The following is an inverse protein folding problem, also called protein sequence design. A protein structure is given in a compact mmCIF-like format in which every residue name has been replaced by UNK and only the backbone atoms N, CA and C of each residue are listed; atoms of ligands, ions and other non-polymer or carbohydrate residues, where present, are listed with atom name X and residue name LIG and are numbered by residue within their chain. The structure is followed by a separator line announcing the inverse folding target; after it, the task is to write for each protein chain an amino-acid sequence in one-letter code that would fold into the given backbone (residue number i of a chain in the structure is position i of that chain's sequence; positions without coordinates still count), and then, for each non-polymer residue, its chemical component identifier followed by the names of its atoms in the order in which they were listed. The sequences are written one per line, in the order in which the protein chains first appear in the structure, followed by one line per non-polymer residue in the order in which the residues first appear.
data_IF_506142505560
#
_entry.id   IF_506142505560
#
_cell.length_a   1.000
_cell.length_b   1.000
_cell.length_c   1.000
_cell.angle_alpha   90.00
_cell.angle_beta   90.00
_cell.angle_gamma   90.00
#
_symmetry.space_group_name_H-M   'P 1'
#
loop_
_entity.id
_entity.type
_entity.pdbx_description
1 polymer ?
#
# COMPACT_ATOMS: atom_id res chain seq x y z
N UNK A 1 -28.37 -12.89 52.90
CA UNK A 1 -27.54 -12.54 52.50
C UNK A 1 -27.10 -11.21 51.77
N UNK A 2 -26.06 -10.56 51.99
CA UNK A 2 -25.28 -9.23 51.58
C UNK A 2 -24.77 -8.88 49.99
N UNK A 3 -25.36 -8.22 49.09
CA UNK A 3 -24.40 -8.62 48.29
C UNK A 3 -23.41 -7.13 48.06
N UNK A 4 -22.01 -7.07 47.92
CA UNK A 4 -21.61 -6.90 47.12
C UNK A 4 -21.38 -5.94 46.08
N UNK A 5 -21.73 -5.43 45.63
CA UNK A 5 -22.06 -4.70 44.44
C UNK A 5 -20.87 -3.32 43.95
N UNK A 6 -19.76 -3.43 43.29
CA UNK A 6 -18.45 -2.70 42.81
C UNK A 6 -19.42 -1.20 42.32
N UNK A 7 -20.46 -1.73 41.05
CA UNK A 7 -21.61 -0.47 40.74
C UNK A 7 -22.83 -0.47 41.13
N UNK A 8 -22.83 0.59 40.97
CA UNK A 8 -24.02 1.39 41.65
C UNK A 8 -25.56 0.91 40.53
N UNK A 9 -25.17 1.05 39.80
CA UNK A 9 -26.08 0.77 38.44
C UNK A 9 -25.90 -0.97 38.38
N UNK A 10 -25.19 -1.14 38.03
CA UNK A 10 -25.56 -3.02 38.25
C UNK A 10 -26.08 -3.58 39.69
N UNK A 11 -25.67 -2.75 40.55
CA UNK A 11 -26.41 -3.34 42.11
C UNK A 11 -28.55 -2.91 41.77
N UNK A 12 -28.38 -1.92 41.19
CA UNK A 12 -30.04 -1.58 40.97
C UNK A 12 -30.43 -2.79 39.90
N UNK A 13 -29.52 -2.96 38.57
CA UNK A 13 -30.48 -4.22 38.26
C UNK A 13 -30.44 -5.71 38.55
N UNK A 14 -29.60 -6.24 39.70
CA UNK A 14 -29.68 -7.57 40.25
C UNK A 14 -30.32 -7.34 41.19
N UNK A 15 -30.70 -6.20 42.16
CA UNK A 15 -31.59 -6.38 43.00
C UNK A 15 -32.99 -6.53 42.48
N UNK A 16 -33.56 -6.26 41.26
CA UNK A 16 -34.61 -7.15 40.83
C UNK A 16 -34.67 -8.55 40.17
N UNK A 17 -33.56 -9.32 40.34
CA UNK A 17 -33.26 -10.66 39.64
C UNK A 17 -32.82 -11.81 41.31
N UNK A 18 -32.14 -11.48 41.35
CA UNK A 18 -30.86 -12.44 42.08
C UNK A 18 -29.76 -12.14 43.50
N UNK A 19 -29.68 -12.68 44.58
CA UNK A 19 -28.87 -12.09 45.96
C UNK A 19 -27.55 -13.10 45.86
N UNK A 20 -26.70 -13.20 45.55
CA UNK A 20 -25.19 -13.29 45.10
C UNK A 20 -23.98 -12.77 45.12
N UNK A 21 -22.71 -12.87 45.81
CA UNK A 21 -21.88 -11.85 46.37
C UNK A 21 -20.68 -11.72 45.70
N UNK A 22 -19.60 -11.64 45.05
CA UNK A 22 -18.68 -11.71 44.40
C UNK A 22 -16.88 -11.18 44.64
N UNK A 23 -16.10 -11.89 45.07
CA UNK A 23 -14.92 -11.85 45.48
C UNK A 23 -14.11 -11.73 44.89
N UNK A 24 -13.31 -10.52 44.47
CA UNK A 24 -11.77 -10.03 43.45
C UNK A 24 -10.34 -10.18 43.82
N UNK A 25 -10.21 -10.81 44.89
CA UNK A 25 -8.92 -10.88 45.14
C UNK A 25 -8.33 -12.44 45.72
N UNK A 26 -9.35 -13.19 45.57
CA UNK A 26 -9.17 -14.94 45.65
C UNK A 26 -9.79 -15.21 44.38
N UNK A 27 -10.13 -14.44 43.16
CA UNK A 27 -11.09 -15.26 42.06
C UNK A 27 -9.91 -16.48 41.59
N UNK A 28 -8.72 -16.13 41.28
CA UNK A 28 -7.87 -17.59 40.88
C UNK A 28 -7.68 -18.54 41.58
N UNK A 29 -7.83 -18.48 42.55
CA UNK A 29 -7.87 -19.69 43.73
C UNK A 29 -9.85 -20.51 44.09
N UNK A 30 -10.38 -19.54 43.97
CA UNK A 30 -11.89 -19.53 44.19
C UNK A 30 -12.39 -20.65 42.63
N UNK A 31 -11.58 -20.35 41.79
CA UNK A 31 -11.89 -20.94 40.44
C UNK A 31 -11.08 -21.99 39.90
N UNK A 32 -11.45 -23.51 40.28
CA UNK A 32 -10.86 -24.04 39.21
C UNK A 32 -10.64 -24.10 37.99
N UNK A 33 -9.40 -23.79 37.65
CA UNK A 33 -8.88 -23.84 35.94
C UNK A 33 -8.35 -22.99 35.74
N UNK A 34 -9.05 -21.41 36.58
CA UNK A 34 -8.40 -19.94 35.96
C UNK A 34 -7.21 -19.92 36.37
N UNK A 35 -6.07 -20.42 36.50
CA UNK A 35 -4.73 -19.50 36.53
C UNK A 35 -4.68 -18.35 36.87
N UNK A 36 -3.74 -17.53 37.21
CA UNK A 36 -3.46 -16.00 37.17
C UNK A 36 -2.79 -15.49 35.94
N UNK A 37 -2.12 -16.54 35.10
CA UNK A 37 -1.64 -16.71 33.71
C UNK A 37 -2.55 -16.32 32.64
N UNK A 38 -3.25 -17.37 33.07
CA UNK A 38 -5.20 -17.13 31.81
C UNK A 38 -6.05 -16.51 32.13
N UNK A 39 -6.06 -15.92 33.97
CA UNK A 39 -7.10 -14.95 33.87
C UNK A 39 -5.94 -13.47 33.50
N UNK A 40 -4.85 -13.12 33.66
CA UNK A 40 -4.28 -11.99 33.21
C UNK A 40 -4.31 -11.89 30.76
N UNK A 41 -4.42 -13.29 30.90
CA UNK A 41 -4.46 -13.50 29.63
C UNK A 41 -5.48 -13.08 28.81
N UNK A 42 -6.42 -13.60 29.41
CA UNK A 42 -8.11 -12.91 29.68
C UNK A 42 -8.32 -11.51 29.36
N UNK A 43 -8.03 -11.16 30.93
CA UNK A 43 -8.50 -9.73 30.98
C UNK A 43 -7.81 -8.91 29.30
N UNK A 44 -6.16 -9.06 29.10
CA UNK A 44 -5.64 -8.43 27.87
C UNK A 44 -6.29 -8.57 26.73
N UNK A 45 -7.24 -9.52 26.39
CA UNK A 45 -7.90 -9.95 25.24
C UNK A 45 -9.07 -9.24 25.41
N UNK A 46 -9.59 -9.37 26.47
CA UNK A 46 -11.03 -8.43 26.85
C UNK A 46 -11.29 -7.10 26.60
N UNK A 47 -9.93 -6.66 27.36
CA UNK A 47 -9.71 -5.14 27.25
C UNK A 47 -8.95 -4.50 25.96
N UNK A 48 -8.49 -5.63 24.92
CA UNK A 48 -8.21 -5.37 23.45
C UNK A 48 -9.62 -5.17 22.71
N UNK A 49 -10.40 -6.17 23.35
CA UNK A 49 -12.05 -6.38 22.65
C UNK A 49 -12.86 -5.35 22.53
N UNK A 50 -12.92 -5.01 23.76
CA UNK A 50 -13.81 -3.80 24.56
C UNK A 50 -13.03 -2.28 23.82
N UNK A 51 -11.83 -2.39 24.03
CA UNK A 51 -11.41 -0.64 23.47
C UNK A 51 -11.15 -0.79 21.86
N UNK A 52 -11.29 -2.13 21.24
CA UNK A 52 -11.40 -1.46 20.08
C UNK A 52 -13.31 -1.69 19.24
N UNK A 53 -14.13 -2.14 20.27
CA UNK A 53 -15.34 -2.14 19.58
C UNK A 53 -15.58 -0.60 20.27
N UNK A 54 -15.46 -0.08 21.38
CA UNK A 54 -15.74 1.30 21.82
C UNK A 54 -15.16 2.15 21.10
N UNK A 55 -13.70 1.99 20.37
CA UNK A 55 -13.29 3.13 19.48
C UNK A 55 -13.82 2.87 17.79
N UNK A 56 -14.26 2.01 17.57
CA UNK A 56 -14.80 1.78 16.05
C UNK A 56 -13.75 1.76 15.38
N UNK A 57 -12.52 0.98 15.83
CA UNK A 57 -11.26 0.46 15.03
C UNK A 57 -11.85 -0.33 13.49
N UNK A 58 -11.48 0.85 12.83
CA UNK A 58 -11.79 0.43 11.21
C UNK A 58 -10.22 -0.22 10.87
N UNK A 59 -10.92 -1.58 10.91
CA UNK A 59 -9.03 -2.28 9.93
C UNK A 59 -9.01 -1.70 8.77
N UNK A 60 -10.45 -1.42 7.63
CA UNK A 60 -9.54 -0.84 6.99
C UNK A 60 -8.92 0.52 6.19
N UNK A 61 -8.40 1.16 7.72
CA UNK A 61 -7.70 2.59 7.69
C UNK A 61 -6.66 2.03 8.33
N UNK A 62 -6.00 0.74 8.33
CA UNK A 62 -4.53 0.40 9.19
C UNK A 62 -4.19 1.12 7.85
N UNK A 63 -3.21 1.55 8.34
CA UNK A 63 -1.56 2.63 7.45
C UNK A 63 -0.56 1.53 7.70
N UNK A 64 -0.35 0.90 8.62
CA UNK A 64 0.60 0.07 8.89
C UNK A 64 1.10 -0.90 7.14
N UNK A 65 -0.13 -1.42 6.44
CA UNK A 65 0.15 -1.94 5.47
C UNK A 65 0.35 -0.90 4.39
N UNK A 66 0.10 -0.10 4.33
CA UNK A 66 0.94 0.71 3.12
C UNK A 66 2.63 0.89 3.38
N UNK A 67 3.00 1.23 4.88
CA UNK A 67 4.07 1.50 5.33
C UNK A 67 5.19 0.15 4.90
N UNK A 68 4.64 -0.85 5.21
CA UNK A 68 5.26 -2.19 4.99
C UNK A 68 5.08 -2.37 3.39
N UNK A 69 4.41 -2.34 3.05
CA UNK A 69 3.84 -2.34 1.42
C UNK A 69 4.80 -1.69 0.43
N UNK A 70 5.39 -0.27 0.81
CA UNK A 70 6.13 0.76 0.43
C UNK A 70 7.63 0.49 0.69
N UNK A 71 7.84 -0.28 2.27
CA UNK A 71 9.38 -0.50 2.40
C UNK A 71 9.53 -1.78 1.49
N UNK A 72 8.75 -2.96 1.68
CA UNK A 72 8.60 -3.91 0.75
C UNK A 72 9.08 -3.46 -1.23
N UNK A 73 8.27 -2.48 -1.41
CA UNK A 73 8.94 -1.97 -3.06
C UNK A 73 9.98 -1.73 -3.25
N UNK A 74 10.33 -0.70 -2.29
CA UNK A 74 11.92 -0.03 -2.15
C UNK A 74 12.62 -0.91 -2.33
N UNK A 75 12.67 -2.00 -1.38
CA UNK A 75 13.45 -3.35 -1.44
C UNK A 75 13.48 -4.09 -2.68
N UNK A 76 12.28 -4.15 -3.15
CA UNK A 76 12.27 -5.56 -4.14
C UNK A 76 12.96 -4.40 -5.53
N UNK A 77 12.62 -2.80 -5.55
CA UNK A 77 13.91 -2.48 -6.66
C UNK A 77 15.14 -2.52 -6.68
N UNK A 78 15.49 -2.26 -5.12
CA UNK A 78 17.41 -2.78 -5.14
C UNK A 78 17.42 -4.62 -5.40
N UNK A 79 17.38 -5.47 -4.91
CA UNK A 79 17.08 -6.73 -5.28
C UNK A 79 16.94 -6.98 -6.70
N UNK A 80 15.60 -6.48 -7.41
CA UNK A 80 15.34 -6.97 -8.84
C UNK A 80 16.75 -6.31 -9.31
N UNK A 81 17.13 -5.01 -9.37
CA UNK A 81 18.41 -4.65 -10.11
C UNK A 81 19.48 -4.96 -9.61
N UNK A 82 19.54 -5.78 -8.26
CA UNK A 82 20.89 -6.16 -8.25
C UNK A 82 21.38 -8.00 -8.60
N UNK A 83 19.64 -8.41 -8.68
CA UNK A 83 19.85 -9.64 -9.53
C UNK A 83 19.75 -9.59 -11.21
N UNK A 84 19.51 -8.42 -11.72
CA UNK A 84 19.23 -8.51 -13.22
C UNK A 84 20.79 -8.32 -13.51
N UNK A 85 21.76 -7.31 -12.81
CA UNK A 85 22.72 -7.07 -13.28
C UNK A 85 23.85 -8.46 -12.69
N UNK A 86 23.65 -9.81 -12.09
CA UNK A 86 24.00 -10.73 -11.85
C UNK A 86 23.92 -12.12 -12.49
N UNK A 87 21.82 -12.09 -13.32
CA UNK A 87 22.56 -12.57 -14.57
C UNK A 87 22.91 -12.14 -15.84
N UNK A 88 22.86 -10.78 -15.97
CA UNK A 88 24.16 -10.28 -16.92
C UNK A 88 25.27 -11.00 -16.98
N UNK A 89 25.85 -10.86 -15.87
CA UNK A 89 27.43 -11.35 -15.69
C UNK A 89 27.47 -12.71 -15.90
N UNK A 90 26.07 -13.81 -15.69
CA UNK A 90 26.75 -15.37 -15.38
C UNK A 90 25.89 -15.57 -16.39
N UNK A 91 25.17 -15.23 -17.49
CA UNK A 91 24.80 -15.11 -18.81
C UNK A 91 25.79 -14.57 -19.91
N UNK A 92 26.82 -13.57 -19.36
CA UNK A 92 27.20 -12.52 -20.38
C UNK A 92 28.49 -13.72 -20.49
N UNK A 93 28.95 -14.77 -19.69
CA UNK A 93 30.12 -15.23 -19.96
C UNK A 93 29.95 -16.70 -21.34
N UNK A 94 28.33 -16.92 -21.32
CA UNK A 94 27.83 -17.52 -22.22
C UNK A 94 27.51 -16.71 -24.09
N UNK A 95 27.03 -15.84 -23.63
CA UNK A 95 26.39 -14.45 -24.40
C UNK A 95 26.93 -13.07 -24.68
N UNK A 96 27.90 -12.90 -24.47
CA UNK A 96 28.21 -11.18 -23.83
C UNK A 96 27.67 -10.19 -24.76
N UNK A 97 27.44 -10.54 -26.16
CA UNK A 97 26.91 -9.69 -27.25
C UNK A 97 25.77 -9.14 -26.84
N UNK A 98 24.53 -9.75 -25.71
CA UNK A 98 23.31 -9.49 -25.20
C UNK A 98 23.00 -8.29 -24.93
N UNK A 99 24.07 -8.02 -23.94
CA UNK A 99 23.93 -7.19 -22.97
C UNK A 99 24.39 -6.00 -23.86
N UNK A 100 25.02 -6.01 -24.98
CA UNK A 100 24.92 -4.55 -25.39
C UNK A 100 23.69 -4.39 -26.27
N UNK A 101 22.65 -5.24 -26.95
CA UNK A 101 21.51 -5.21 -27.54
C UNK A 101 20.28 -4.94 -26.64
N UNK A 102 20.18 -5.66 -25.27
CA UNK A 102 19.37 -4.99 -24.70
C UNK A 102 19.48 -4.68 -23.29
N UNK A 103 18.89 -2.80 -23.45
CA UNK A 103 19.47 -2.28 -22.04
C UNK A 103 18.27 -2.63 -21.11
N UNK A 104 17.16 -2.99 -21.41
CA UNK A 104 16.36 -3.01 -19.95
C UNK A 104 16.41 -4.74 -19.66
N UNK A 105 16.69 -4.67 -18.12
CA UNK A 105 16.73 -5.55 -17.68
C UNK A 105 15.26 -6.75 -17.37
N UNK A 106 14.30 -6.05 -17.27
CA UNK A 106 13.17 -7.21 -17.62
C UNK A 106 12.95 -7.82 -18.79
N UNK A 107 12.77 -7.18 -19.72
CA UNK A 107 13.38 -8.14 -21.20
C UNK A 107 14.80 -8.93 -21.33
N UNK A 108 15.75 -8.44 -20.47
CA UNK A 108 16.48 -9.42 -20.66
C UNK A 108 16.19 -10.70 -19.79
N UNK A 109 15.87 -11.07 -18.61
CA UNK A 109 15.76 -11.84 -18.06
C UNK A 109 15.10 -12.72 -18.51
N UNK A 110 13.64 -12.10 -19.46
CA UNK A 110 13.27 -12.58 -20.37
C UNK A 110 13.48 -13.50 -21.43
N UNK A 111 13.73 -12.67 -22.04
CA UNK A 111 15.18 -13.29 -23.53
C UNK A 111 16.16 -14.52 -22.83
N UNK A 112 16.58 -14.21 -21.73
CA UNK A 112 17.29 -15.61 -21.44
C UNK A 112 16.49 -16.46 -21.21
N UNK A 113 15.57 -16.85 -20.26
CA UNK A 113 14.52 -18.01 -20.20
C UNK A 113 14.29 -18.45 -21.14
N UNK A 114 13.75 -17.70 -22.50
CA UNK A 114 13.55 -18.09 -23.39
C UNK A 114 14.87 -18.62 -24.59
N UNK A 115 15.45 -18.27 -24.45
CA UNK A 115 17.07 -18.60 -25.41
C UNK A 115 17.56 -20.08 -25.09
N UNK A 116 17.48 -20.11 -23.89
CA UNK A 116 18.37 -21.52 -22.87
C UNK A 116 19.71 -21.84 -23.38
N UNK A 117 19.70 -22.34 -24.77
CA UNK A 117 20.86 -23.01 -25.07
C UNK A 117 21.22 -22.56 -26.52
N UNK A 118 21.89 -22.17 -26.84
CA UNK A 118 22.57 -21.55 -28.09
C UNK A 118 22.49 -22.07 -29.10
N UNK A 119 22.96 -23.88 -29.46
CA UNK A 119 22.13 -24.79 -30.37
C UNK A 119 20.83 -25.18 -30.77
N UNK A 120 20.15 -25.07 -29.86
CA UNK A 120 18.89 -25.52 -29.61
C UNK A 120 17.64 -24.52 -30.38
N UNK A 121 17.93 -22.82 -30.38
CA UNK A 121 17.10 -21.91 -30.75
C UNK A 121 17.28 -21.88 -32.56
N UNK A 122 16.17 -22.20 -32.48
CA UNK A 122 15.34 -22.70 -34.11
C UNK A 122 14.37 -21.04 -33.81
N UNK A 123 14.43 -20.78 -35.16
CA UNK A 123 13.59 -19.67 -36.51
C UNK A 123 12.16 -19.63 -35.91
N UNK A 124 11.09 -20.48 -35.40
CA UNK A 124 10.49 -20.78 -34.90
C UNK A 124 10.02 -19.47 -33.43
N UNK A 125 10.99 -19.43 -33.22
CA UNK A 125 11.37 -18.65 -31.65
C UNK A 125 11.21 -17.10 -31.84
N UNK A 126 11.49 -16.73 -33.19
CA UNK A 126 11.60 -15.47 -33.93
C UNK A 126 10.21 -14.77 -33.60
N UNK A 127 8.97 -15.30 -33.44
CA UNK A 127 7.66 -14.77 -33.35
C UNK A 127 7.52 -14.44 -31.66
N UNK A 128 8.08 -15.83 -31.10
CA UNK A 128 8.00 -15.03 -29.45
C UNK A 128 9.05 -14.11 -28.63
N UNK A 129 10.45 -14.25 -29.19
CA UNK A 129 11.22 -12.95 -29.30
C UNK A 129 10.70 -11.66 -29.77
N UNK A 130 10.08 -11.13 -30.84
CA UNK A 130 9.43 -10.56 -31.14
C UNK A 130 8.46 -9.67 -30.32
N UNK A 131 7.78 -10.80 -29.94
CA UNK A 131 6.46 -9.88 -28.94
C UNK A 131 7.71 -10.04 -27.51
N UNK A 132 8.26 -10.38 -27.13
CA UNK A 132 9.14 -10.03 -25.60
C UNK A 132 9.81 -8.55 -26.26
N UNK A 133 10.47 -8.57 -26.82
CA UNK A 133 11.50 -7.08 -27.48
C UNK A 133 11.09 -5.95 -27.89
N UNK A 134 9.62 -6.51 -28.51
CA UNK A 134 8.61 -5.13 -29.06
C UNK A 134 9.20 -4.33 -30.45
N UNK A 135 10.14 -5.13 -30.77
CA UNK A 135 11.18 -4.56 -31.79
C UNK A 135 11.74 -5.59 -32.64
N UNK A 136 11.48 -5.24 -34.13
CA UNK A 136 11.92 -6.86 -34.95
C UNK A 136 13.60 -6.48 -35.48
N UNK A 137 13.96 -5.12 -34.89
CA UNK A 137 15.64 -4.42 -35.09
C UNK A 137 16.40 -5.03 -34.73
N UNK A 138 16.06 -5.06 -33.20
CA UNK A 138 16.51 -6.16 -31.71
C UNK A 138 16.79 -7.28 -31.86
N UNK A 139 15.43 -7.81 -32.37
CA UNK A 139 15.42 -9.62 -32.36
C UNK A 139 16.44 -9.97 -33.37
N UNK A 140 16.56 -8.95 -35.01
CA UNK A 140 17.53 -9.49 -35.85
C UNK A 140 18.68 -9.33 -35.53
N UNK A 141 19.18 -8.45 -34.78
CA UNK A 141 20.02 -8.12 -34.04
C UNK A 141 21.12 -8.67 -32.89
N UNK A 142 19.62 -9.75 -32.37
CA UNK A 142 20.35 -11.02 -31.72
C UNK A 142 20.54 -11.79 -32.28
N UNK A 143 19.97 -12.42 -33.36
CA UNK A 143 20.33 -13.88 -34.48
C UNK A 143 21.47 -12.96 -34.80
N UNK A 144 21.70 -12.04 -35.25
CA UNK A 144 23.34 -11.96 -35.67
C UNK A 144 24.41 -12.10 -35.32
N UNK A 145 23.67 -11.42 -34.19
CA UNK A 145 25.23 -11.75 -32.64
C UNK A 145 24.76 -13.09 -32.29
N UNK A 146 23.92 -13.98 -32.38
CA UNK A 146 23.94 -15.28 -31.76
C UNK A 146 25.27 -16.04 -32.65
N UNK A 147 25.09 -16.19 -34.33
CA UNK A 147 26.12 -16.32 -35.15
C UNK A 147 27.52 -16.06 -35.08
N UNK A 148 27.72 -14.75 -34.74
CA UNK A 148 28.79 -14.14 -34.47
C UNK A 148 29.31 -14.55 -33.31
N UNK A 149 28.86 -14.93 -32.23
CA UNK A 149 29.13 -15.12 -30.73
C UNK A 149 30.61 -15.52 -30.65
N UNK A 150 31.33 -15.31 -29.97
CA UNK A 150 32.41 -15.75 -29.24
C UNK A 150 32.58 -16.45 -28.11
N UNK A 151 31.07 -16.68 -27.34
CA UNK A 151 31.25 -17.28 -25.55
C UNK A 151 31.22 -18.21 -25.66
N UNK A 152 31.08 -18.35 -24.68
CA UNK A 152 32.05 -20.17 -23.96
C UNK A 152 30.86 -20.71 -23.81
N UNK A 153 31.32 -22.46 -24.39
CA UNK A 153 30.00 -23.32 -24.20
C UNK A 153 30.08 -23.32 -22.38
N UNK A 154 28.66 -23.37 -22.11
CA UNK A 154 28.32 -23.68 -20.63
C UNK A 154 27.96 -24.84 -20.57
N UNK A 155 28.08 -25.54 -19.36
CA UNK A 155 27.21 -26.97 -18.67
C UNK A 155 26.01 -26.61 -18.94
N UNK A 156 25.15 -27.92 -19.28
CA UNK A 156 23.78 -27.96 -19.14
C UNK A 156 23.36 -27.90 -17.75
N UNK A 157 23.92 -28.30 -16.85
CA UNK A 157 23.78 -27.97 -15.03
C UNK A 157 23.88 -26.35 -14.96
N UNK A 158 24.41 -25.55 -15.48
CA UNK A 158 24.91 -24.52 -15.16
C UNK A 158 23.68 -23.54 -16.01
N UNK A 159 23.01 -24.16 -17.02
CA UNK A 159 22.24 -23.43 -17.75
C UNK A 159 20.84 -23.81 -17.08
N UNK A 160 20.69 -24.54 -16.86
CA UNK A 160 19.55 -25.19 -15.72
C UNK A 160 19.31 -23.93 -14.56
N UNK A 161 20.11 -23.42 -13.73
CA UNK A 161 20.61 -22.30 -12.73
C UNK A 161 20.12 -21.03 -12.88
N UNK A 162 21.09 -21.16 -14.63
CA UNK A 162 20.28 -19.93 -15.26
C UNK A 162 19.46 -19.45 -14.94
N UNK A 163 18.53 -20.23 -15.91
CA UNK A 163 17.47 -20.61 -16.50
C UNK A 163 16.35 -20.83 -15.04
N UNK A 164 16.72 -21.19 -13.98
CA UNK A 164 15.77 -20.98 -12.70
C UNK A 164 15.40 -19.67 -12.18
N UNK A 165 16.92 -18.96 -12.11
CA UNK A 165 17.23 -17.90 -11.49
C UNK A 165 16.30 -16.65 -12.61
N UNK A 166 16.87 -16.52 -13.63
CA UNK A 166 16.03 -15.74 -14.39
C UNK A 166 14.58 -15.78 -14.51
N UNK A 167 13.75 -17.08 -14.17
CA UNK A 167 12.39 -17.31 -14.09
C UNK A 167 12.04 -16.38 -12.94
N UNK A 168 13.07 -16.53 -11.24
CA UNK A 168 12.67 -16.12 -10.48
C UNK A 168 12.90 -14.58 -10.22
N UNK A 169 13.72 -14.02 -11.36
CA UNK A 169 13.50 -12.12 -11.40
C UNK A 169 12.32 -11.91 -12.17
N UNK A 170 12.10 -12.74 -12.99
CA UNK A 170 10.47 -12.41 -13.75
C UNK A 170 9.54 -12.28 -13.19
N UNK A 171 9.53 -13.40 -11.92
CA UNK A 171 8.29 -13.20 -11.06
C UNK A 171 8.65 -12.40 -10.06
N UNK A 172 9.52 -11.47 -10.00
CA UNK A 172 9.55 -10.83 -8.65
C UNK A 172 9.27 -9.44 -9.66
N UNK A 173 9.85 -9.54 -11.02
CA UNK A 173 9.32 -8.07 -11.33
C UNK A 173 7.83 -7.95 -11.58
N UNK A 174 6.97 -9.18 -11.94
CA UNK A 174 5.70 -9.27 -11.70
C UNK A 174 4.82 -9.16 -10.80
N UNK A 175 5.82 -9.86 -9.49
CA UNK A 175 5.49 -9.02 -8.19
C UNK A 175 5.08 -8.07 -7.77
N UNK A 176 6.55 -6.91 -7.97
CA UNK A 176 6.48 -5.84 -7.84
C UNK A 176 5.24 -4.98 -8.63
N UNK A 177 4.90 -5.11 -9.73
CA UNK A 177 3.89 -4.64 -9.99
C UNK A 177 2.74 -4.94 -9.85
N UNK A 178 2.46 -6.02 -9.24
CA UNK A 178 1.33 -6.49 -8.51
C UNK A 178 0.86 -5.84 -7.26
N UNK A 179 2.71 -5.53 -6.35
CA UNK A 179 2.70 -4.78 -5.36
C UNK A 179 2.04 -3.18 -5.34
N UNK A 180 2.42 -2.74 -6.64
CA UNK A 180 2.35 -1.36 -7.29
C UNK A 180 0.60 -1.17 -7.14
N UNK A 181 -0.27 -1.98 -7.65
CA UNK A 181 -1.64 -1.74 -8.13
C UNK A 181 -2.03 -1.86 -6.32
N UNK A 182 -1.48 -3.19 -5.80
CA UNK A 182 -2.28 -3.25 -3.83
C UNK A 182 -1.79 -2.18 -3.59
N UNK A 183 -0.81 -1.25 -3.75
CA UNK A 183 -0.86 0.21 -2.57
C UNK A 183 -1.32 1.02 -3.42
N UNK A 184 -1.21 1.18 -4.85
CA UNK A 184 -2.48 2.22 -5.34
C UNK A 184 -3.80 1.97 -5.14
N UNK A 185 -4.65 0.64 -4.57
CA UNK A 185 -6.27 0.64 -4.01
C UNK A 185 -6.04 0.78 -2.84
N UNK A 186 -5.05 0.67 -2.02
CA UNK A 186 -5.07 0.73 -0.69
C UNK A 186 -4.50 2.18 -0.26
N UNK A 187 -3.74 3.17 -0.75
CA UNK A 187 -3.89 4.11 -0.86
C UNK A 187 -4.84 5.22 -1.08
N UNK A 188 -5.73 4.40 -2.01
CA UNK A 188 -6.93 5.13 -2.22
C UNK A 188 -8.32 4.85 -1.45
N UNK A 189 -8.20 3.83 -0.82
CA UNK A 189 -9.24 3.35 0.66
C UNK A 189 -8.77 4.64 1.87
N UNK A 190 -7.31 4.63 2.33
CA UNK A 190 -6.97 5.34 3.47
C UNK A 190 -6.41 6.74 3.35
N UNK A 191 -5.87 6.86 1.96
CA UNK A 191 -5.97 8.41 2.04
C UNK A 191 -5.37 9.10 -0.06
N UNK A 192 -7.13 9.05 -0.32
CA UNK A 192 -7.31 9.63 -1.65
C UNK A 192 -6.89 10.99 -2.14
N UNK A 193 -7.15 12.01 -0.68
CA UNK A 193 -6.54 13.43 -0.84
C UNK A 193 -5.09 13.70 -1.16
N UNK A 194 -4.28 12.79 -0.53
CA UNK A 194 -3.14 12.75 -0.73
C UNK A 194 -2.62 12.22 -1.59
N UNK A 195 -2.85 11.23 -2.20
CA UNK A 195 -3.06 10.64 -3.16
C UNK A 195 -3.29 11.53 -4.86
N UNK A 196 -4.17 11.96 -4.78
CA UNK A 196 -4.82 12.93 -5.94
C UNK A 196 -3.89 13.89 -5.76
N UNK A 197 -3.36 14.40 -4.82
CA UNK A 197 -2.41 15.70 -4.89
C UNK A 197 -0.72 15.52 -5.19
N UNK A 198 -0.21 14.18 -4.95
CA UNK A 198 0.98 14.06 -5.29
C UNK A 198 1.41 12.61 -5.54
N UNK A 199 0.48 11.94 -5.88
CA UNK A 199 0.86 10.60 -6.36
C UNK A 199 0.95 9.58 -5.17
N UNK A 200 0.44 8.46 -5.53
CA UNK A 200 0.73 7.17 -4.27
C UNK A 200 1.97 7.01 -3.92
N UNK A 201 2.86 6.88 -4.73
CA UNK A 201 4.34 6.31 -4.26
C UNK A 201 5.12 7.00 -3.32
N UNK A 202 4.93 8.68 -3.62
CA UNK A 202 5.33 9.65 -2.68
C UNK A 202 4.79 9.82 -1.89
N UNK A 203 2.92 9.76 -2.10
CA UNK A 203 2.15 9.93 -0.76
C UNK A 203 2.69 8.56 0.47
N UNK A 204 3.07 7.81 -0.01
CA UNK A 204 3.07 6.00 0.77
C UNK A 204 5.02 6.52 1.38
N UNK A 205 5.75 7.07 0.70
CA UNK A 205 6.67 7.27 1.37
C UNK A 205 6.75 8.34 2.36
N UNK A 206 5.94 9.17 2.28
CA UNK A 206 5.43 10.58 3.23
C UNK A 206 5.14 9.68 4.80
N UNK A 207 4.13 8.80 4.39
CA UNK A 207 3.08 8.22 5.42
C UNK A 207 4.79 6.79 6.19
N UNK A 208 4.97 6.76 5.31
CA UNK A 208 6.40 5.70 5.56
C UNK A 208 7.13 5.89 6.63
N UNK A 209 7.86 7.56 5.84
CA UNK A 209 9.01 8.10 7.10
C UNK A 209 8.29 8.95 8.36
N UNK A 210 6.71 9.48 8.29
CA UNK A 210 6.19 9.62 9.23
C UNK A 210 5.40 8.74 10.31
N UNK A 211 6.22 7.44 10.08
CA UNK A 211 5.77 5.71 10.73
C UNK A 211 4.12 6.19 10.73
N UNK A 212 3.47 6.76 10.62
CA UNK A 212 1.87 6.88 10.48
C UNK A 212 1.21 7.97 10.15
N UNK A 213 0.04 7.86 9.44
CA UNK A 213 -0.50 9.31 8.92
C UNK A 213 -1.30 9.47 9.92
N UNK A 214 -1.67 9.56 10.96
CA UNK A 214 -1.85 10.01 12.26
C UNK A 214 -0.50 11.20 12.99
N UNK A 215 0.69 10.69 12.73
CA UNK A 215 2.15 11.45 12.78
C UNK A 215 2.17 12.37 11.63
N UNK A 216 2.10 11.97 10.68
CA UNK A 216 2.08 13.06 9.84
C UNK A 216 1.05 14.29 9.25
N UNK A 217 -0.21 13.73 10.06
CA UNK A 217 -1.42 15.28 9.81
C UNK A 217 -0.90 15.72 11.44
N UNK A 218 0.27 15.58 12.16
CA UNK A 218 0.33 16.51 13.36
C UNK A 218 1.52 17.51 13.06
N UNK A 219 2.70 16.68 11.94
CA UNK A 219 3.36 17.78 11.25
C UNK A 219 3.27 18.85 10.98
N UNK A 220 3.75 19.87 11.19
CA UNK A 220 3.41 20.79 10.66
C UNK A 220 4.49 21.02 9.07
N UNK A 221 3.87 21.87 8.38
CA UNK A 221 3.92 21.58 7.08
C UNK A 221 5.71 22.13 6.58
N UNK A 222 6.28 22.60 7.41
CA UNK A 222 7.84 23.09 7.34
C UNK A 222 8.45 21.91 7.52
N UNK A 223 8.34 20.64 8.52
CA UNK A 223 8.43 19.52 8.73
C UNK A 223 8.50 18.64 7.23
N UNK A 224 6.84 18.62 6.72
CA UNK A 224 6.45 17.99 5.63
C UNK A 224 7.70 18.45 4.19
N UNK A 225 8.00 19.77 4.13
CA UNK A 225 8.94 20.46 3.31
C UNK A 225 10.24 19.54 3.06
N UNK A 226 10.65 19.41 4.49
CA UNK A 226 11.85 18.96 4.81
C UNK A 226 12.20 17.00 4.78
N UNK A 227 11.08 16.47 4.35
CA UNK A 227 10.94 15.05 5.38
C UNK A 227 11.93 14.08 4.40
N UNK A 228 12.74 13.50 4.81
CA UNK A 228 13.65 12.99 4.33
C UNK A 228 15.00 13.17 3.76
N UNK A 229 15.12 14.83 3.99
CA UNK A 229 16.03 15.56 3.86
C UNK A 229 17.18 15.73 5.13
N UNK A 230 16.37 15.15 6.40
CA UNK A 230 17.03 15.60 7.12
C UNK A 230 18.41 15.34 7.88
N UNK A 231 19.30 14.36 7.91
CA UNK A 231 20.23 14.62 7.35
C UNK A 231 21.49 15.31 7.34
N UNK A 232 21.09 15.88 5.97
CA UNK A 232 22.03 16.98 5.28
C UNK A 232 21.38 18.06 5.73
N UNK A 233 19.94 18.46 6.31
CA UNK A 233 19.75 19.57 7.41
C UNK A 233 20.41 19.75 8.27
N UNK A 234 20.82 18.46 9.17
CA UNK A 234 21.40 18.26 10.25
C UNK A 234 22.81 18.96 10.40
N UNK A 235 23.35 18.20 9.23
CA UNK A 235 24.59 18.93 8.53
C UNK A 235 25.21 20.53 8.46
N UNK A 236 23.96 20.63 7.46
CA UNK A 236 24.43 22.17 7.41
C UNK A 236 23.91 22.82 8.63
N UNK A 237 22.94 22.57 9.36
CA UNK A 237 23.14 23.29 10.68
C UNK A 237 24.56 23.04 11.38
N UNK A 238 24.57 22.45 11.65
CA UNK A 238 26.30 21.59 12.52
C UNK A 238 27.28 22.60 11.42
N UNK A 239 27.44 22.77 9.98
CA UNK A 239 28.68 23.65 9.39
C UNK A 239 28.24 24.93 9.20
N UNK A 240 26.86 25.56 9.68
CA UNK A 240 26.00 26.58 9.08
C UNK A 240 25.94 26.85 7.53
N UNK A 241 26.17 25.92 7.01
CA UNK A 241 25.96 25.82 5.70
C UNK A 241 24.35 25.52 4.65
N UNK A 242 24.18 26.29 3.69
CA UNK A 242 23.10 26.23 3.13
C UNK A 242 21.96 25.02 3.47
N UNK A 243 20.84 25.15 3.86
CA UNK A 243 20.09 24.15 4.43
C UNK A 243 19.43 23.57 3.46
N UNK A 244 18.82 22.32 2.98
CA UNK A 244 17.99 21.70 1.82
C UNK A 244 16.42 22.56 2.04
N UNK A 245 15.87 22.39 0.56
CA UNK A 245 14.89 23.48 0.58
C UNK A 245 13.86 22.64 0.13
N UNK A 246 14.05 21.34 0.17
CA UNK A 246 12.93 19.92 -0.18
C UNK A 246 13.77 18.70 0.15
N UNK A 247 12.71 17.60 0.30
CA UNK A 247 12.73 16.09 0.98
C UNK A 247 11.82 15.35 -0.06
N UNK A 248 11.72 14.61 0.13
CA UNK A 248 10.85 13.17 -0.33
C UNK A 248 9.84 14.03 -1.55
N UNK A 249 9.13 15.08 -1.17
CA UNK A 249 8.25 15.77 -2.08
C UNK A 249 8.84 16.47 -3.41
N UNK A 250 9.97 16.67 -3.52
CA UNK A 250 11.10 16.94 -4.77
C UNK A 250 10.39 16.14 -6.19
N UNK A 251 10.10 15.03 -5.49
CA UNK A 251 10.13 13.75 -6.46
C UNK A 251 8.52 14.00 -7.05
N UNK A 252 7.39 14.47 -6.55
CA UNK A 252 6.52 14.84 -7.28
C UNK A 252 6.43 15.78 -8.66
N UNK A 253 5.31 15.34 -9.35
CA UNK A 253 5.46 15.80 -10.78
C UNK A 253 5.67 17.70 -11.00
N UNK A 254 4.83 17.72 -9.75
CA UNK A 254 4.71 19.17 -9.94
C UNK A 254 5.87 19.84 -9.64
N UNK A 255 6.49 19.59 -8.92
CA UNK A 255 8.04 20.01 -8.96
C UNK A 255 8.98 19.68 -9.49
N UNK A 256 8.67 18.99 -10.51
CA UNK A 256 9.94 17.98 -11.93
C UNK A 256 9.62 19.13 -12.97
N UNK A 257 8.57 19.91 -12.76
CA UNK A 257 8.44 20.96 -14.07
C UNK A 257 8.18 22.43 -13.58
N UNK A 258 8.45 22.93 -12.39
CA UNK A 258 8.78 24.01 -12.08
C UNK A 258 10.40 24.30 -12.79
N UNK A 259 10.57 25.74 -12.53
CA UNK A 259 11.96 26.08 -13.25
C UNK A 259 12.94 26.37 -11.61
N UNK A 260 13.81 26.04 -11.91
CA UNK A 260 14.96 25.93 -10.92
C UNK A 260 15.01 26.83 -9.80
N UNK A 261 14.55 28.37 -10.58
CA UNK A 261 14.14 29.62 -9.12
C UNK A 261 13.17 29.38 -8.39
N UNK A 262 12.22 29.25 -8.69
CA UNK A 262 10.29 28.61 -7.95
C UNK A 262 10.16 27.20 -7.56
N UNK A 263 11.37 26.44 -7.42
CA UNK A 263 11.01 25.06 -6.93
C UNK A 263 10.97 25.32 -5.30
N UNK A 264 11.74 26.06 -4.82
CA UNK A 264 12.19 26.46 -3.15
C UNK A 264 10.45 27.15 -3.14
N UNK A 265 10.12 27.66 -3.45
CA UNK A 265 8.39 28.72 -3.32
C UNK A 265 7.05 27.57 -3.22
N UNK A 266 7.44 26.60 -4.62
CA UNK A 266 6.55 25.56 -5.74
C UNK A 266 6.52 24.90 -3.99
N UNK A 267 7.99 23.89 -3.63
CA UNK A 267 7.70 23.43 -2.60
C UNK A 267 7.23 23.21 -1.24
N UNK A 268 7.52 24.71 -0.88
CA UNK A 268 6.99 24.96 0.38
C UNK A 268 5.14 25.12 0.03
N UNK A 269 4.71 25.74 -0.83
CA UNK A 269 2.73 26.14 -1.28
C UNK A 269 2.80 24.18 -0.92
N UNK A 270 3.34 23.57 -2.06
CA UNK A 270 2.86 22.34 -2.15
C UNK A 270 2.94 20.89 -0.79
N UNK A 271 3.65 21.72 0.30
CA UNK A 271 3.66 21.10 1.58
C UNK A 271 2.58 21.86 2.84
N UNK A 272 2.57 22.82 2.77
CA UNK A 272 1.15 23.36 2.87
C UNK A 272 -0.07 22.64 2.44
N UNK A 273 -0.41 22.60 1.16
CA UNK A 273 -1.44 21.72 0.88
C UNK A 273 -1.43 20.26 1.21
N UNK A 274 -0.19 19.49 1.22
CA UNK A 274 -0.12 18.57 1.89
C UNK A 274 -0.50 17.98 3.37
N UNK A 275 0.03 18.82 4.31
CA UNK A 275 -0.40 19.16 5.04
C UNK A 275 -2.01 19.43 5.69
N UNK A 276 -2.90 20.24 4.67
CA UNK A 276 -4.26 19.58 4.80
C UNK A 276 -4.64 18.25 4.49
N UNK A 277 -4.27 18.80 3.00
CA UNK A 277 -4.77 16.83 2.63
C UNK A 277 -4.61 15.70 3.23
N UNK A 278 -3.11 15.45 3.77
CA UNK A 278 -2.75 14.34 5.00
C UNK A 278 -3.94 14.59 6.36
N UNK A 279 -4.68 16.10 6.75
CA UNK A 279 -5.47 16.04 8.10
C UNK A 279 -6.51 15.79 7.85
N UNK A 280 -7.00 15.75 6.63
CA UNK A 280 -8.44 15.94 5.85
C UNK A 280 -8.11 13.84 5.98
N UNK A 281 -7.50 13.42 5.19
CA UNK A 281 -7.33 12.25 4.95
C UNK A 281 -7.45 11.64 6.23
N UNK A 282 -7.00 11.90 7.66
CA UNK A 282 -6.12 11.30 9.02
C UNK A 282 -7.82 11.38 9.97
N UNK A 283 -8.39 12.50 9.73
CA UNK A 283 -9.87 12.62 10.43
C UNK A 283 -11.22 12.34 9.97
N UNK A 284 -11.34 12.41 8.50
CA UNK A 284 -12.57 12.33 8.11
C UNK A 284 -12.90 10.86 8.45
N UNK A 285 -14.34 10.37 8.21
CA UNK A 285 -14.93 9.26 8.50
C UNK A 285 -15.02 8.84 7.22
N UNK A 286 -15.10 9.16 6.34
CA UNK A 286 -15.09 8.87 4.84
C UNK A 286 -14.22 10.06 3.98
N UNK A 287 -13.28 8.91 3.57
CA UNK A 287 -12.73 9.95 2.75
C UNK A 287 -12.87 9.76 1.67
N UNK A 288 -13.23 11.13 0.76
CA UNK A 288 -13.45 11.20 -0.80
C UNK A 288 -12.17 11.56 -1.44
N UNK A 289 -12.14 12.19 -2.56
CA UNK A 289 -10.97 12.32 -3.64
C UNK A 289 -11.17 13.97 -4.14
N UNK A 290 -11.97 14.06 -4.04
CA UNK A 290 -12.33 15.73 -4.59
C UNK A 290 -11.30 16.78 -3.53
N UNK A 291 -11.22 16.88 -2.61
CA UNK A 291 -10.26 17.65 -1.93
C UNK A 291 -9.27 17.73 -2.87
N UNK A 292 -8.58 16.47 -2.66
CA UNK A 292 -7.13 16.15 -3.44
C UNK A 292 -7.08 16.93 -4.86
N UNK A 293 -7.57 16.92 -5.79
CA UNK A 293 -8.39 17.41 -7.00
C UNK A 293 -8.37 18.58 -7.10
N UNK A 294 -8.98 19.39 -6.14
CA UNK A 294 -9.02 20.63 -6.36
C UNK A 294 -7.33 21.37 -5.67
N UNK A 295 -7.08 20.66 -4.81
CA UNK A 295 -5.80 20.91 -4.07
C UNK A 295 -4.64 21.25 -5.06
N UNK A 296 -4.86 20.29 -5.75
CA UNK A 296 -4.09 19.88 -7.42
C UNK A 296 -3.96 20.71 -8.45
N UNK A 297 -5.53 21.00 -8.85
CA UNK A 297 -5.55 22.51 -9.59
C UNK A 297 -4.96 23.47 -9.06
N UNK A 298 -5.36 23.98 -7.67
CA UNK A 298 -4.64 25.16 -7.11
C UNK A 298 -2.90 25.19 -7.23
N UNK A 299 -2.39 23.97 -6.56
CA UNK A 299 -1.08 24.09 -6.50
C UNK A 299 -0.55 24.55 -8.45
N UNK A 300 -1.46 23.41 -9.35
CA UNK A 300 -1.02 23.72 -11.18
C UNK A 300 -1.21 25.51 -11.38
N UNK A 301 -2.60 26.12 -10.86
CA UNK A 301 -2.85 27.14 -10.93
C UNK A 301 -1.75 27.99 -10.34
N UNK A 302 -1.18 27.54 -9.28
CA UNK A 302 0.13 28.52 -8.65
C UNK A 302 1.49 28.23 -9.16
N UNK A 303 1.51 27.34 -10.20
CA UNK A 303 2.75 27.12 -10.98
C UNK A 303 2.24 27.35 -12.42
N UNK A 304 1.29 28.02 -13.17
CA UNK A 304 0.59 28.55 -14.41
C UNK A 304 1.43 30.20 -13.58
N UNK A 305 0.67 30.52 -12.38
CA UNK A 305 0.95 32.28 -12.07
C UNK A 305 2.55 32.38 -12.09
N UNK A 306 3.14 31.46 -11.93
CA UNK A 306 4.76 31.84 -11.76
C UNK A 306 5.27 31.77 -13.20
N UNK A 307 4.81 31.39 -14.56
CA UNK A 307 5.25 31.22 -15.26
C UNK A 307 4.47 32.49 -16.82
N UNK A 308 3.28 32.79 -15.98
CA UNK A 308 2.37 33.11 -16.99
C UNK A 308 1.72 35.13 -16.25
N UNK A 309 1.98 34.39 -14.73
CA UNK A 309 1.88 35.92 -14.23
C UNK A 309 0.22 36.28 -13.65
N UNK A 310 -0.89 34.87 -13.90
CA UNK A 310 -2.54 34.91 -13.75
C UNK A 310 -2.70 34.56 -12.36
N UNK A 311 -3.46 35.06 -11.56
CA UNK A 311 -3.83 35.05 -10.29
C UNK A 311 -4.75 34.59 -10.03
N UNK A 312 -4.46 33.06 -9.35
CA UNK A 312 -5.13 31.74 -8.85
C UNK A 312 -5.99 32.30 -8.01
N UNK A 313 -6.96 31.53 -8.02
CA UNK A 313 -8.17 31.54 -6.97
C UNK A 313 -8.17 31.76 -5.50
N UNK A 314 -9.31 32.27 -4.75
CA UNK A 314 -8.64 32.70 -3.60
C UNK A 314 -8.91 30.92 -3.28
N UNK A 315 -8.51 30.34 -1.75
CA UNK A 315 -8.33 28.98 -1.49
C UNK A 315 -9.77 28.89 -0.36
N UNK A 316 -10.09 30.29 -0.26
CA UNK A 316 -11.37 30.11 0.46
C UNK A 316 -12.42 29.30 -0.50
N UNK A 317 -12.84 30.03 -1.18
CA UNK A 317 -13.54 29.80 -2.46
C UNK A 317 -13.95 28.20 -3.14
N UNK A 318 -12.50 28.16 -3.37
CA UNK A 318 -12.57 26.71 -4.06
C UNK A 318 -12.89 25.68 -2.59
N UNK A 319 -12.39 25.81 -1.61
CA UNK A 319 -12.85 24.95 -0.71
C UNK A 319 -14.27 24.89 0.30
N UNK A 320 -15.09 26.10 -0.70
CA UNK A 320 -16.42 25.29 -0.34
C UNK A 320 -17.08 24.71 -1.39
N UNK A 321 -16.87 25.31 -2.76
CA UNK A 321 -17.05 24.66 -3.86
C UNK A 321 -16.48 22.67 -3.52
N UNK A 322 -15.47 22.92 -3.52
CA UNK A 322 -15.24 21.51 -3.20
C UNK A 322 -15.80 20.48 -1.22
N UNK A 323 -16.55 21.29 -0.56
CA UNK A 323 -16.77 21.03 0.46
C UNK A 323 -18.71 20.74 0.15
N UNK A 324 -19.23 21.33 -1.15
CA UNK A 324 -20.43 20.52 -1.42
C UNK A 324 -20.25 19.93 -2.56
N UNK A 325 -19.54 19.86 -3.28
CA UNK A 325 -19.32 18.50 -4.14
C UNK A 325 -19.17 17.55 -3.39
N UNK A 326 -17.76 17.56 -2.34
CA UNK A 326 -17.59 16.13 -1.27
C UNK A 326 -18.86 15.66 -0.09
N UNK A 327 -19.80 16.45 -0.15
CA UNK A 327 -20.93 16.29 0.71
C UNK A 327 -22.03 15.26 -0.36
N UNK A 328 -22.15 15.92 -1.41
CA UNK A 328 -22.88 14.88 -2.28
C UNK A 328 -22.42 13.67 -2.77
N UNK A 329 -20.97 13.51 -2.69
CA UNK A 329 -19.98 12.35 -3.13
C UNK A 329 -20.28 11.17 -1.90
N UNK A 330 -20.28 12.16 -0.30
CA UNK A 330 -20.13 11.32 0.75
C UNK A 330 -21.53 10.92 1.18
N UNK A 331 -22.55 11.50 0.54
CA UNK A 331 -24.24 10.72 0.60
C UNK A 331 -24.75 9.81 -0.30
N UNK A 332 -23.81 9.85 -1.60
CA UNK A 332 -23.88 8.42 -2.33
C UNK A 332 -23.10 7.85 -1.91
N UNK A 333 -21.80 7.58 -1.06
CA UNK A 333 -21.14 6.35 -0.71
C UNK A 333 -21.91 5.78 0.55
N UNK A 334 -22.62 6.36 1.39
CA UNK A 334 -23.25 6.08 2.32
C UNK A 334 -24.64 5.23 1.95
N UNK A 335 -24.97 5.97 0.78
CA UNK A 335 -26.42 5.55 0.25
C UNK A 335 -25.63 3.95 -0.22
N UNK A 336 -24.62 4.16 -1.14
CA UNK A 336 -24.19 2.70 -1.52
C UNK A 336 -23.41 1.49 -0.87
N UNK A 337 -22.79 2.08 0.42
CA UNK A 337 -22.73 1.09 1.19
C UNK A 337 -24.42 0.35 2.37
N UNK A 338 -25.12 1.56 2.62
CA UNK A 338 -26.27 1.21 2.93
C UNK A 338 -27.07 0.13 2.20
N UNK A 339 -26.98 0.21 0.25
CA UNK A 339 -27.44 -1.00 -0.33
C UNK A 339 -26.83 -2.63 0.05
N UNK A 340 -24.77 -2.12 -0.51
CA UNK A 340 -24.39 -3.46 0.03
C UNK A 340 -24.58 -3.68 1.26
N UNK A 341 -24.69 -3.21 2.37
CA UNK A 341 -25.08 -3.73 3.89
C UNK A 341 -25.97 -4.38 3.78
N UNK A 342 -27.45 -3.72 2.98
CA UNK A 342 -28.70 -4.99 2.74
C UNK A 342 -28.79 -6.31 1.78
N UNK A 343 -28.01 -6.13 0.94
CA UNK A 343 -27.37 -7.34 0.12
C UNK A 343 -26.74 -7.86 0.52
N UNK A 344 -25.72 -7.62 1.59
CA UNK A 344 -25.35 -8.76 2.39
C UNK A 344 -25.78 -9.09 3.41
N UNK A 345 -26.32 -8.99 3.98
CA UNK A 345 -27.88 -9.33 4.89
C UNK A 345 -28.82 -10.05 4.32
N UNK A 346 -29.19 -9.73 3.08
CA UNK A 346 -30.57 -10.70 2.26
C UNK A 346 -29.24 -12.32 1.99
N UNK A 347 -28.00 -11.97 1.53
CA UNK A 347 -27.25 -13.41 0.92
C UNK A 347 -26.99 -14.03 2.68
N UNK A 348 -26.52 -13.47 3.45
CA UNK A 348 -26.50 -14.21 4.95
C UNK A 348 -27.43 -15.06 5.16
N UNK A 349 -28.82 -14.05 5.79
CA UNK A 349 -29.98 -14.75 5.13
C UNK A 349 -30.09 -16.19 4.77
N UNK A 350 -30.06 -15.89 3.35
CA UNK A 350 -30.17 -16.97 2.22
C UNK A 350 -29.24 -18.11 2.29
N UNK A 351 -28.20 -18.07 2.82
CA UNK A 351 -27.15 -18.63 3.14
C UNK A 351 -27.98 -19.79 4.63
N UNK A 352 -28.15 -18.72 5.89
CA UNK A 352 -28.31 -19.52 7.07
C UNK A 352 -29.75 -20.31 6.99
N UNK A 353 -30.75 -20.56 5.53
CA UNK A 353 -31.86 -20.83 5.12
C UNK A 353 -31.31 -21.98 4.31
N UNK A 354 -30.39 -21.73 3.63
CA UNK A 354 -30.33 -22.84 2.99
C UNK A 354 -29.51 -24.05 3.70
N UNK A 355 -28.54 -23.74 4.53
CA UNK A 355 -27.52 -24.43 5.14
C UNK A 355 -28.78 -25.17 6.74
N UNK A 356 -30.12 -24.14 6.93
CA UNK A 356 -31.02 -24.93 7.81
C UNK A 356 -31.69 -26.49 6.67
N UNK A 357 -32.16 -26.34 5.73
CA UNK A 357 -32.46 -27.03 4.61
C UNK A 357 -31.58 -28.38 4.49
N UNK A 358 -30.42 -27.98 4.00
CA UNK A 358 -29.56 -29.38 4.32
C UNK A 358 -29.13 -30.15 4.96
N UNK A 359 -29.27 -29.46 6.71
CA UNK A 359 -29.53 -30.53 7.93
C UNK A 359 -30.61 -30.69 8.20
N UNK A 360 -31.95 -30.56 7.62
CA UNK A 360 -33.24 -31.08 7.86
C UNK A 360 -32.87 -32.34 6.43
N UNK A 361 -32.36 -31.72 5.56
CA UNK A 361 -32.52 -33.31 3.84
C UNK A 361 -31.78 -34.49 4.84
N UNK A 362 -30.56 -33.96 5.75
CA UNK A 362 -29.92 -34.90 6.21
C UNK A 362 -30.18 -35.79 7.69
N UNK A 363 -30.83 -35.13 8.63
CA UNK A 363 -31.53 -35.74 9.33
C UNK A 363 -33.03 -36.75 8.63
N UNK A 364 -33.54 -35.77 8.05
CA UNK A 364 -34.38 -36.60 7.22
C UNK A 364 -33.89 -37.84 6.61
N UNK A 365 -33.15 -38.33 5.57
CA UNK A 365 -32.14 -39.55 5.14
C UNK A 365 -31.95 -40.21 6.21
N UNK A 366 -31.03 -39.80 7.62
CA UNK A 366 -31.02 -40.67 8.32
C UNK A 366 -31.77 -41.62 9.71
N UNK A 367 -33.26 -40.73 9.31
CA UNK A 367 -33.79 -41.19 9.99
C UNK A 367 -34.86 -42.65 8.96
N UNK A 368 -34.67 -42.00 7.69
CA UNK A 368 -34.93 -43.30 6.64
C UNK A 368 -34.23 -44.55 6.68
N UNK A 369 -32.47 -44.19 6.96
CA UNK A 369 -32.24 -45.54 6.75
C UNK A 369 -31.95 -46.24 7.82
N UNK A 370 -32.97 -45.88 9.22
CA UNK A 370 -32.78 -46.41 10.44
C UNK A 370 -34.39 -47.68 10.98
N UNK A 371 -35.19 -47.26 10.08
CA UNK A 371 -36.18 -47.82 9.52
C UNK A 371 -36.05 -48.93 8.45
#
# INVERSE_FOLDING_TARGET
MILGVADSRIASAINEHFSISCLRLHFPNLVKGLTDQNQSKAQLGLGHAYSRAKVKFNVNRVDNMIIQSIALLDQLDKDINTFSMRIREWYGYHFPELIRIISDNYTYARVVYLMKNRKEFTINHEEELEAITMDSGKTAAIFEAMKTTIGMDISPIDLINIESFAKRVIHLFEYRKSLQEYLRSKMGQVAPNLAGLIGEQVGARLIAHAGSLTNLAKYPASTIQILGAEKALFRALKTKGNTPKYGLIYHSSHIGKASAQNKGRISRYLANKCAIASRIDCFSDIPTAIFGDHLKQQVSDRLKFFDSGELPAKNVDVMQIALQEAEVEREQIISKERKRKKKEKKRRKQALAAAALDEEQNNANMLDATA
#
